data_IF_378872316792
#
_entry.id   IF_378872316792
#
_cell.length_a   1.000
_cell.length_b   1.000
_cell.length_c   1.000
_cell.angle_alpha   90.00
_cell.angle_beta   90.00
_cell.angle_gamma   90.00
#
_symmetry.space_group_name_H-M   'P 1'
#
loop_
_entity.id
_entity.type
_entity.pdbx_description
1 polymer ?
#
# COMPACT_ATOMS: atom_id res chain seq x y z
N UNK A 1 -3.30 -43.39 4.46
CA UNK A 1 -2.80 -42.49 3.85
C UNK A 1 -3.14 -41.00 3.67
N UNK A 2 -2.35 -40.78 4.64
CA UNK A 2 -2.93 -39.11 4.47
C UNK A 2 -2.21 -38.57 2.98
N UNK A 3 -3.61 -38.33 2.25
CA UNK A 3 -3.58 -37.36 0.92
C UNK A 3 -3.36 -36.14 1.03
N UNK A 4 -1.68 -36.00 1.04
CA UNK A 4 -1.43 -34.63 0.68
C UNK A 4 -2.07 -33.56 0.40
N UNK A 5 -2.80 -32.58 0.49
CA UNK A 5 -3.76 -31.63 -0.01
C UNK A 5 -2.63 -30.63 -0.38
N UNK A 6 -3.32 -30.72 -2.13
CA UNK A 6 -2.19 -29.24 -2.65
C UNK A 6 -3.55 -28.02 -2.46
N UNK A 7 -3.02 -27.45 -1.33
CA UNK A 7 -3.89 -26.36 -0.70
C UNK A 7 -3.30 -24.82 -1.90
N UNK A 8 -2.81 -25.07 -3.08
CA UNK A 8 -2.38 -24.27 -3.40
C UNK A 8 -2.60 -24.35 -4.98
N UNK A 9 -3.57 -25.25 -5.15
CA UNK A 9 -4.29 -25.31 -6.98
C UNK A 9 -2.92 -25.54 -7.89
N UNK A 10 -1.70 -26.32 -7.40
CA UNK A 10 -0.64 -26.16 -8.69
C UNK A 10 0.10 -24.97 -8.39
N UNK A 11 0.18 -24.28 -8.14
CA UNK A 11 0.58 -22.89 -8.35
C UNK A 11 2.10 -23.11 -6.65
N UNK A 12 3.27 -22.84 -8.00
CA UNK A 12 4.58 -22.54 -6.89
C UNK A 12 4.60 -21.53 -6.18
N UNK A 13 5.55 -21.22 -5.65
CA UNK A 13 5.98 -20.44 -4.46
C UNK A 13 6.81 -18.99 -5.39
N UNK A 14 7.08 -19.60 -7.00
CA UNK A 14 7.62 -18.83 -7.69
C UNK A 14 6.34 -17.74 -8.39
N UNK A 15 5.26 -18.56 -8.57
CA UNK A 15 3.98 -18.06 -8.96
C UNK A 15 3.46 -17.21 -8.12
N UNK A 16 3.18 -17.51 -6.67
CA UNK A 16 2.60 -17.15 -5.24
C UNK A 16 3.75 -15.28 -5.37
N UNK A 17 5.15 -15.31 -5.57
CA UNK A 17 5.56 -14.54 -5.71
C UNK A 17 5.64 -13.15 -6.25
N UNK A 18 6.18 -13.94 -7.78
CA UNK A 18 5.57 -13.27 -9.20
C UNK A 18 4.35 -12.61 -9.00
N UNK A 19 2.82 -12.94 -8.54
CA UNK A 19 1.94 -12.27 -8.27
C UNK A 19 1.96 -11.44 -6.92
N UNK A 20 2.86 -11.73 -5.97
CA UNK A 20 2.65 -9.95 -5.16
C UNK A 20 4.08 -9.15 -5.85
N UNK A 21 4.88 -9.53 -6.47
CA UNK A 21 5.95 -8.52 -7.24
C UNK A 21 5.24 -7.44 -8.38
N UNK A 22 4.03 -8.68 -8.51
CA UNK A 22 3.40 -7.56 -9.75
C UNK A 22 2.52 -6.32 -9.06
N UNK A 23 2.09 -7.04 -8.04
CA UNK A 23 1.22 -5.98 -7.78
C UNK A 23 1.94 -4.89 -6.28
N UNK A 24 3.05 -5.79 -5.65
CA UNK A 24 3.99 -4.26 -4.97
C UNK A 24 4.50 -3.20 -6.41
N UNK A 25 5.15 -3.77 -7.26
CA UNK A 25 5.68 -2.85 -8.59
C UNK A 25 4.45 -2.15 -9.43
N UNK A 26 3.17 -2.80 -9.18
CA UNK A 26 2.00 -1.98 -9.85
C UNK A 26 1.88 -0.16 -10.05
N UNK A 27 2.80 0.24 -8.39
CA UNK A 27 2.80 1.90 -8.16
C UNK A 27 3.93 1.90 -7.65
N UNK A 28 5.27 2.43 -8.60
CA UNK A 28 5.98 2.79 -7.90
C UNK A 28 6.79 4.40 -7.60
N UNK A 29 5.89 5.21 -7.88
CA UNK A 29 5.27 6.52 -7.48
C UNK A 29 4.46 6.55 -6.67
N UNK A 30 4.45 7.85 -5.61
CA UNK A 30 4.59 8.54 -4.52
C UNK A 30 4.09 9.84 -4.03
N UNK A 31 2.86 10.53 -3.89
CA UNK A 31 2.69 11.93 -3.60
C UNK A 31 2.53 11.89 -2.30
N UNK A 32 3.56 12.88 -1.36
CA UNK A 32 3.39 13.11 0.13
C UNK A 32 3.18 14.20 0.83
N UNK A 33 2.71 14.42 1.70
CA UNK A 33 2.91 16.08 2.52
C UNK A 33 3.73 16.55 3.39
N UNK A 34 4.10 14.91 4.17
CA UNK A 34 4.58 15.00 5.29
C UNK A 34 6.05 14.62 4.99
N UNK A 35 6.96 15.03 5.43
CA UNK A 35 8.47 14.05 5.71
C UNK A 35 8.00 12.96 6.76
N UNK A 36 8.47 11.86 6.27
CA UNK A 36 8.44 10.05 6.90
C UNK A 36 9.13 10.77 8.86
N UNK A 37 8.97 10.34 9.45
CA UNK A 37 9.69 10.07 11.11
C UNK A 37 10.85 9.35 11.05
N UNK A 38 10.41 8.06 10.21
CA UNK A 38 11.53 7.05 9.96
C UNK A 38 11.37 6.37 8.66
N UNK A 39 12.80 5.93 8.28
CA UNK A 39 13.00 5.42 7.00
C UNK A 39 12.00 4.62 6.24
N UNK A 40 11.00 3.91 7.19
CA UNK A 40 10.06 3.41 6.64
C UNK A 40 8.85 3.37 7.76
N UNK A 41 7.87 4.16 7.36
CA UNK A 41 6.47 4.65 7.96
C UNK A 41 5.18 4.02 6.89
N UNK A 42 4.76 3.24 7.95
CA UNK A 42 3.56 2.69 7.15
C UNK A 42 2.11 3.61 7.08
N UNK A 43 2.26 4.61 7.82
CA UNK A 43 1.34 5.68 7.48
C UNK A 43 1.50 6.49 6.61
N UNK A 44 2.91 6.26 5.72
CA UNK A 44 3.10 7.42 4.72
C UNK A 44 2.40 6.62 3.31
N UNK A 45 2.17 7.31 2.17
CA UNK A 45 1.66 6.53 1.02
C UNK A 45 2.26 4.97 0.55
N UNK A 46 3.54 4.83 0.70
CA UNK A 46 4.17 4.13 0.16
C UNK A 46 4.35 2.87 1.28
N UNK A 47 4.53 2.73 2.47
CA UNK A 47 3.99 2.27 3.69
C UNK A 47 3.21 2.11 3.49
N UNK A 48 1.97 2.37 3.41
CA UNK A 48 0.46 1.96 3.43
C UNK A 48 0.13 1.54 2.48
N UNK A 49 0.96 1.46 0.95
CA UNK A 49 0.91 0.29 -0.05
C UNK A 49 1.54 -0.81 0.07
N UNK A 50 2.56 -0.66 0.44
CA UNK A 50 3.15 -1.62 1.21
C UNK A 50 2.43 -2.95 2.12
N UNK A 51 2.01 -2.07 3.08
CA UNK A 51 1.45 -2.66 4.00
C UNK A 51 0.03 -3.69 3.29
N UNK A 52 -0.62 -2.83 2.50
CA UNK A 52 -1.93 -3.44 1.87
C UNK A 52 -1.26 -4.39 0.53
N UNK A 53 -0.24 -4.42 0.18
CA UNK A 53 -0.03 -5.50 -0.81
C UNK A 53 0.25 -6.75 -0.04
N UNK A 54 0.90 -6.52 1.37
CA UNK A 54 1.32 -8.07 2.16
C UNK A 54 -0.29 -8.13 2.97
N UNK A 55 -1.22 -7.54 2.94
CA UNK A 55 -2.73 -7.90 3.19
C UNK A 55 -3.31 -8.97 2.54
N UNK A 56 -3.43 -8.23 1.21
CA UNK A 56 -3.99 -8.61 0.11
C UNK A 56 -3.36 -10.13 -0.54
N UNK A 57 -2.00 -10.15 -0.02
CA UNK A 57 -1.41 -11.08 -0.54
C UNK A 57 -1.93 -12.70 0.39
N UNK A 58 -1.92 -12.38 1.85
CA UNK A 58 -2.46 -12.95 3.17
C UNK A 58 -3.56 -13.41 2.95
N UNK A 59 -5.22 -12.76 1.98
CA UNK A 59 -6.32 -12.61 2.24
C UNK A 59 -5.92 -14.00 1.09
N UNK A 60 -5.37 -13.98 0.01
CA UNK A 60 -5.69 -14.64 -1.49
C UNK A 60 -5.20 -15.88 -1.15
N UNK A 61 -3.84 -16.23 -0.16
CA UNK A 61 -3.49 -17.25 0.11
C UNK A 61 -4.64 -18.24 1.04
N UNK A 62 -5.42 -17.08 2.03
CA UNK A 62 -6.34 -17.53 2.65
C UNK A 62 -7.54 -18.31 1.73
N UNK A 63 -7.93 -17.41 0.50
CA UNK A 63 -9.30 -17.92 0.09
C UNK A 63 -8.39 -19.04 -1.02
N UNK A 64 -7.27 -19.26 -1.08
CA UNK A 64 -6.90 -19.62 -2.08
C UNK A 64 -7.42 -21.69 -1.11
N UNK A 65 -6.59 -21.88 0.16
CA UNK A 65 -6.69 -22.52 1.05
C UNK A 65 -7.66 -23.27 1.14
N UNK A 66 -9.10 -21.89 1.33
CA UNK A 66 -9.97 -22.17 1.81
C UNK A 66 -11.30 -23.27 0.44
N UNK A 67 -10.66 -22.69 -0.53
CA UNK A 67 -11.42 -23.03 -1.95
C UNK A 67 -11.12 -24.25 -2.44
N UNK A 68 -9.87 -24.30 -1.85
CA UNK A 68 -9.62 -25.65 -2.28
C UNK A 68 -9.34 -26.90 -1.42
N UNK A 69 -9.47 -26.74 -0.26
CA UNK A 69 -10.20 -27.34 0.99
C UNK A 69 -11.58 -27.81 0.86
N UNK A 70 -12.39 -26.69 0.46
CA UNK A 70 -13.91 -27.33 0.28
C UNK A 70 -14.23 -28.28 -1.13
N UNK A 71 -13.30 -27.61 -2.47
CA UNK A 71 -13.19 -28.83 -3.11
C UNK A 71 -12.78 -29.76 -3.09
N UNK A 72 -11.92 -30.22 -2.27
CA UNK A 72 -11.71 -31.90 -1.50
C UNK A 72 -12.64 -32.49 -0.43
N UNK A 73 -13.30 -31.27 -0.02
CA UNK A 73 -14.69 -32.30 0.83
C UNK A 73 -13.98 -32.34 2.19
N UNK A 74 -13.01 -31.08 2.45
CA UNK A 74 -12.01 -30.83 4.03
C UNK A 74 -12.34 -29.33 4.41
N UNK A 75 -12.98 -29.63 5.99
CA UNK A 75 -13.40 -28.16 6.50
C UNK A 75 -11.94 -28.08 7.78
N UNK A 76 -11.44 -27.44 7.26
CA UNK A 76 -10.27 -26.38 8.07
C UNK A 76 -10.83 -25.41 9.21
N UNK A 77 -9.58 -26.05 10.05
CA UNK A 77 -9.96 -24.52 11.00
C UNK A 77 -9.44 -23.12 10.91
N UNK A 78 -10.24 -22.18 11.42
CA UNK A 78 -8.93 -20.95 11.05
C UNK A 78 -7.25 -20.82 11.56
N UNK A 79 -7.08 -21.45 12.65
CA UNK A 79 -5.98 -22.03 13.15
C UNK A 79 -5.32 -22.73 12.31
N UNK A 80 -5.54 -23.74 11.67
CA UNK A 80 -5.01 -25.11 10.63
C UNK A 80 -4.70 -24.02 9.26
N UNK A 81 -5.48 -22.84 8.89
CA UNK A 81 -5.84 -22.16 7.79
C UNK A 81 -4.54 -20.98 7.88
N UNK A 82 -4.29 -20.02 9.12
CA UNK A 82 -3.27 -19.58 9.58
C UNK A 82 -1.66 -19.75 9.47
N UNK A 83 -1.37 -21.30 10.31
CA UNK A 83 -0.53 -22.32 10.04
C UNK A 83 0.21 -22.47 8.77
N UNK A 84 -0.74 -22.77 8.01
CA UNK A 84 -0.21 -23.19 6.35
C UNK A 84 -0.14 -21.96 5.61
N UNK A 85 -0.60 -21.08 5.64
CA UNK A 85 -0.56 -19.38 4.97
C UNK A 85 0.81 -19.26 5.45
N UNK A 86 0.97 -19.26 6.79
CA UNK A 86 2.17 -18.52 7.27
C UNK A 86 3.63 -19.48 7.15
N UNK A 87 3.39 -21.04 6.91
CA UNK A 87 4.42 -21.23 6.17
C UNK A 87 5.07 -21.16 4.79
N UNK A 88 3.59 -20.72 4.40
CA UNK A 88 3.75 -20.85 2.66
C UNK A 88 4.47 -19.32 2.83
N UNK A 89 4.24 -18.30 3.55
CA UNK A 89 5.03 -16.95 3.51
C UNK A 89 6.51 -17.12 4.05
N UNK A 90 6.74 -17.98 4.37
CA UNK A 90 7.61 -18.35 4.98
C UNK A 90 8.72 -18.94 3.78
N UNK A 91 8.39 -19.69 3.38
CA UNK A 91 9.07 -20.20 1.85
C UNK A 91 9.12 -19.42 0.96
N UNK A 92 8.25 -18.51 0.60
CA UNK A 92 8.07 -17.20 -0.26
C UNK A 92 9.22 -16.82 0.16
N UNK A 93 9.26 -16.15 1.21
CA UNK A 93 10.58 -14.82 1.92
C UNK A 93 11.59 -15.45 2.04
N UNK A 94 11.85 -16.81 1.75
CA UNK A 94 13.08 -17.59 1.53
C UNK A 94 13.97 -17.29 0.37
N UNK A 95 13.12 -17.50 -0.24
CA UNK A 95 13.02 -17.11 -2.31
C UNK A 95 13.73 -15.40 -2.64
N UNK A 96 12.84 -15.11 -1.60
CA UNK A 96 13.19 -13.61 -1.86
C UNK A 96 13.71 -12.44 -1.13
N UNK A 97 14.42 -12.91 -0.05
CA UNK A 97 14.53 -11.81 0.93
C UNK A 97 14.64 -10.73 1.53
N UNK A 98 14.95 -10.26 -0.53
CA UNK A 98 14.83 -8.68 -0.12
C UNK A 98 14.12 -8.06 -0.91
N UNK A 99 13.51 -8.60 -1.74
CA UNK A 99 12.16 -8.04 -2.62
C UNK A 99 11.36 -7.17 -2.44
N UNK A 100 11.12 -6.79 -1.12
CA UNK A 100 10.89 -5.49 -0.52
C UNK A 100 11.74 -4.34 -0.21
N UNK A 101 12.88 -4.91 0.55
CA UNK A 101 13.95 -3.80 -0.14
C UNK A 101 14.75 -3.37 -1.74
N UNK A 102 14.67 -3.98 -2.43
CA UNK A 102 14.62 -3.66 -3.59
C UNK A 102 13.25 -2.82 -4.16
N UNK A 103 12.38 -3.28 -4.05
CA UNK A 103 11.41 -2.37 -4.43
C UNK A 103 11.64 -0.98 -3.58
N UNK A 104 11.49 -0.86 -2.54
CA UNK A 104 12.17 0.67 -1.57
C UNK A 104 13.05 1.17 -2.56
N UNK A 105 14.27 1.20 -2.81
CA UNK A 105 15.39 1.48 -3.63
C UNK A 105 14.41 2.12 -4.73
N UNK A 106 13.66 1.40 -5.22
CA UNK A 106 12.65 2.03 -6.59
C UNK A 106 11.41 2.87 -6.29
N UNK A 107 11.07 2.95 -5.26
CA UNK A 107 10.18 4.28 -5.12
C UNK A 107 10.88 5.13 -5.48
N UNK A 108 9.53 6.18 -5.86
CA UNK A 108 10.01 7.75 -6.09
C UNK A 108 8.99 8.32 -5.21
N UNK A 109 9.34 9.05 -4.50
CA UNK A 109 8.29 10.07 -3.41
C UNK A 109 8.55 11.62 -4.34
N UNK A 110 7.57 11.83 -4.20
CA UNK A 110 6.83 13.37 -4.34
C UNK A 110 6.86 14.16 -3.19
N UNK A 111 7.24 15.25 -2.74
CA UNK A 111 7.19 15.86 -1.46
C UNK A 111 5.92 17.43 -1.60
N UNK A 112 4.88 17.70 -1.61
CA UNK A 112 4.32 18.60 -1.88
C UNK A 112 4.28 19.60 -0.94
N UNK A 113 5.28 20.61 -0.91
CA UNK A 113 5.33 21.18 0.07
C UNK A 113 4.15 22.38 -0.02
N UNK A 114 3.39 22.23 1.41
CA UNK A 114 1.97 23.03 1.99
C UNK A 114 2.20 24.14 2.14
N UNK A 115 3.40 24.57 2.22
CA UNK A 115 4.00 26.68 3.13
C UNK A 115 3.14 26.90 1.94
N UNK A 116 2.96 26.72 0.54
CA UNK A 116 2.62 28.13 -0.78
C UNK A 116 1.40 28.01 -0.26
N UNK A 117 -0.02 27.25 -0.27
CA UNK A 117 -1.32 27.86 -0.04
C UNK A 117 -1.14 28.61 1.11
N UNK A 118 -0.76 29.02 2.00
CA UNK A 118 -1.03 29.80 3.52
C UNK A 118 -0.51 31.18 2.95
N UNK A 119 0.27 31.78 2.01
CA UNK A 119 0.58 32.76 1.60
C UNK A 119 0.09 33.57 0.60
N UNK A 120 -0.50 32.56 -0.74
CA UNK A 120 -1.28 33.16 -1.14
C UNK A 120 -3.08 33.30 -0.97
N UNK A 121 -3.43 33.31 -0.19
CA UNK A 121 -4.69 33.25 0.47
C UNK A 121 -4.79 34.91 1.25
N UNK A 122 -3.41 34.98 1.88
CA UNK A 122 -3.31 36.06 2.78
C UNK A 122 -2.48 37.34 1.79
N UNK A 123 -2.16 36.86 0.36
CA UNK A 123 -2.04 38.41 -0.96
C UNK A 123 -3.78 38.50 -1.58
N UNK A 124 -3.79 37.32 -1.31
CA UNK A 124 -5.04 37.74 -2.18
C UNK A 124 -6.13 38.48 -1.10
N UNK A 125 -6.26 37.67 -0.01
CA UNK A 125 -7.29 38.63 0.93
C UNK A 125 -6.68 40.02 1.02
N UNK A 126 -5.75 39.95 0.95
CA UNK A 126 -5.03 41.89 1.65
C UNK A 126 -5.59 42.71 0.19
N UNK A 127 -4.98 42.32 -0.94
CA UNK A 127 -5.24 43.14 -2.07
C UNK A 127 -6.82 43.08 -2.50
N UNK A 128 -7.66 41.97 -2.12
CA UNK A 128 -8.75 42.18 -2.40
C UNK A 128 -9.72 43.63 -1.12
N UNK A 129 -9.04 43.46 0.36
CA UNK A 129 -9.64 44.32 0.97
C UNK A 129 -8.86 45.36 0.56
N UNK A 130 -7.73 45.72 0.32
CA UNK A 130 -7.31 46.77 0.05
C UNK A 130 -8.01 47.64 -1.12
N UNK A 131 -8.54 46.49 -2.84
CA UNK A 131 -8.91 46.70 -4.30
C UNK A 131 -10.57 47.39 -3.36
N UNK A 132 -11.32 47.23 -2.56
CA UNK A 132 -12.55 47.23 -2.06
C UNK A 132 -12.65 48.46 -1.62
N UNK A 133 -11.47 48.66 -0.31
CA UNK A 133 -11.44 50.28 0.05
C UNK A 133 -11.63 51.81 -0.86
N UNK A 134 -10.63 51.32 -1.84
CA UNK A 134 -10.04 52.12 -3.26
C UNK A 134 -12.00 52.20 -3.73
N UNK A 135 -12.68 51.33 -4.21
CA UNK A 135 -13.11 51.78 -5.23
C UNK A 135 -14.38 52.10 -3.81
N UNK A 136 -14.83 51.69 -2.52
CA UNK A 136 -15.73 52.34 -1.69
C UNK A 136 -14.94 54.05 -1.53
N UNK A 137 -14.17 54.25 -1.53
CA UNK A 137 -13.62 55.81 -1.52
C UNK A 137 -13.98 56.48 -2.88
N UNK A 138 -13.99 55.87 -4.46
CA UNK A 138 -14.51 56.57 -5.59
C UNK A 138 -16.32 56.69 -5.47
N UNK A 139 -16.83 56.09 -4.76
CA UNK A 139 -18.24 55.82 -4.80
C UNK A 139 -18.64 56.97 -3.62
N UNK A 140 -18.45 57.16 -2.74
CA UNK A 140 -18.31 58.09 -1.35
C UNK A 140 -18.39 59.53 -1.41
N UNK A 141 -18.98 60.31 -2.84
CA UNK A 141 -18.90 61.41 -3.07
C UNK A 141 -20.39 61.89 -3.47
#
# INVERSE_FOLDING_TARGET
>A
MKQDIDHFKGMSTEDLHQRFLQKLYSKTEFIQYNDPEDFFDPEQEYGNHITQCIAEERDFLRELIRSTSAEAGIILTEEQIEEIVQKKREEINQLTGTSIEDYIEKVSVTYIDTVRECEQKFLLQRWLCRFWKFIKSLFSR
#
